data_IF_082154912160
#
_entry.id   IF_082154912160
#
_cell.length_a   1.000
_cell.length_b   1.000
_cell.length_c   1.000
_cell.angle_alpha   90.00
_cell.angle_beta   90.00
_cell.angle_gamma   90.00
#
_symmetry.space_group_name_H-M   'P 1'
#
loop_
_entity.id
_entity.type
_entity.pdbx_description
1 polymer ?
#
# COMPACT_ATOMS: atom_id res chain seq x y z
N UNK A 1 12.45 -4.94 -5.26
CA UNK A 1 11.44 -5.23 -6.58
C UNK A 1 10.91 -3.98 -6.68
N UNK A 2 10.73 -3.31 -7.87
CA UNK A 2 10.19 -2.18 -8.04
C UNK A 2 8.28 -2.57 -8.23
N UNK A 3 7.92 -1.82 -7.44
CA UNK A 3 6.01 -2.15 -6.87
C UNK A 3 5.56 -0.83 -7.32
N UNK A 4 4.59 -0.73 -8.54
CA UNK A 4 3.63 0.20 -8.54
C UNK A 4 2.37 0.00 -8.06
N UNK A 5 2.25 0.79 -6.62
CA UNK A 5 1.08 0.79 -6.15
C UNK A 5 0.11 1.33 -6.27
N UNK A 6 -1.29 1.23 -6.73
CA UNK A 6 -2.40 2.19 -7.36
C UNK A 6 -3.20 2.05 -5.74
N UNK A 7 -3.60 3.20 -5.26
CA UNK A 7 -4.30 2.93 -3.88
C UNK A 7 -5.35 3.63 -4.02
N UNK A 8 -6.55 3.21 -4.14
CA UNK A 8 -8.06 3.73 -4.60
C UNK A 8 -8.25 3.80 -3.71
N UNK A 9 -8.99 5.31 -2.76
CA UNK A 9 -10.09 6.08 -2.26
C UNK A 9 -11.47 5.93 -2.43
N UNK A 10 -11.94 5.08 -3.07
CA UNK A 10 -12.78 5.42 -3.83
C UNK A 10 -14.42 5.60 -2.82
N UNK A 11 -14.87 6.95 -3.63
CA UNK A 11 -14.63 7.04 -5.07
C UNK A 11 -14.10 8.37 -5.55
N UNK A 12 -13.37 9.09 -3.93
CA UNK A 12 -12.93 9.96 -4.21
C UNK A 12 -11.46 10.58 -4.25
N UNK A 13 -10.45 9.46 -4.44
CA UNK A 13 -9.26 9.80 -5.17
C UNK A 13 -8.11 8.57 -5.37
N UNK A 14 -7.56 8.53 -6.23
CA UNK A 14 -6.14 7.62 -6.57
C UNK A 14 -4.96 8.29 -6.39
N UNK A 15 -4.34 7.40 -5.45
CA UNK A 15 -2.81 7.91 -5.17
C UNK A 15 -1.64 6.63 -5.95
N UNK A 16 -1.11 7.43 -6.36
CA UNK A 16 -0.02 6.30 -7.03
C UNK A 16 1.31 6.28 -6.55
N UNK A 17 2.03 5.53 -6.43
CA UNK A 17 3.03 4.96 -5.24
C UNK A 17 4.25 4.32 -6.16
N UNK A 18 5.67 4.75 -5.97
CA UNK A 18 6.49 3.45 -6.57
C UNK A 18 7.38 3.10 -5.54
N UNK A 19 7.63 2.03 -5.05
CA UNK A 19 8.26 1.29 -4.05
C UNK A 19 9.13 0.17 -4.57
N UNK A 20 10.36 -0.22 -3.42
CA UNK A 20 11.31 -1.17 -3.48
C UNK A 20 10.45 -1.70 -2.54
N UNK A 21 9.88 -3.02 -2.77
CA UNK A 21 9.58 -3.89 -1.97
C UNK A 21 10.43 -5.09 -1.97
N UNK A 22 10.55 -5.85 -0.80
CA UNK A 22 11.22 -6.89 -0.17
C UNK A 22 10.26 -8.16 -0.36
N UNK A 23 11.03 -9.51 0.01
CA UNK A 23 10.01 -10.85 -0.23
C UNK A 23 9.25 -10.41 0.96
N UNK A 24 8.98 -10.10 2.02
CA UNK A 24 7.89 -9.61 2.86
C UNK A 24 7.03 -8.74 2.60
N UNK A 25 7.31 -7.41 2.18
CA UNK A 25 6.39 -6.61 1.59
C UNK A 25 5.48 -7.24 0.30
N UNK A 26 6.09 -8.21 -0.48
CA UNK A 26 5.67 -8.51 -1.46
C UNK A 26 4.21 -9.54 -1.17
N UNK A 27 4.46 -10.58 0.65
CA UNK A 27 3.57 -10.85 0.68
C UNK A 27 2.24 -10.08 0.75
N UNK A 28 2.46 -9.07 1.89
CA UNK A 28 1.21 -8.09 2.08
C UNK A 28 1.01 -7.48 0.64
N UNK A 29 1.80 -6.86 -0.44
CA UNK A 29 1.61 -6.94 -1.73
C UNK A 29 0.13 -7.52 -2.31
N UNK A 30 0.83 -9.02 -2.46
CA UNK A 30 0.25 -9.93 -2.92
C UNK A 30 -1.02 -10.31 -2.89
N UNK A 31 -1.51 -10.33 -1.35
CA UNK A 31 -2.64 -10.44 -0.70
C UNK A 31 -3.41 -9.45 -1.20
N UNK A 32 -2.68 -8.19 -0.66
CA UNK A 32 -4.02 -6.73 -0.88
C UNK A 32 -3.99 -6.39 -1.98
N UNK A 33 -3.67 -7.18 -3.01
CA UNK A 33 -4.07 -6.93 -4.59
C UNK A 33 -5.51 -7.23 -5.05
N UNK A 34 -6.37 -6.72 -5.28
CA UNK A 34 -7.77 -6.73 -5.87
C UNK A 34 -8.71 -6.48 -4.80
N UNK A 35 -8.17 -6.28 -3.53
CA UNK A 35 -8.85 -5.91 -2.42
C UNK A 35 -8.83 -4.83 -1.37
N UNK A 36 -9.95 -4.43 -0.74
CA UNK A 36 -10.23 -3.50 -0.19
C UNK A 36 -10.27 -3.51 1.20
N UNK A 37 -10.10 -2.81 2.15
CA UNK A 37 -9.85 -2.67 3.86
C UNK A 37 -11.42 -3.41 3.79
N UNK A 38 -12.35 -2.24 3.92
CA UNK A 38 -13.71 -2.40 4.04
C UNK A 38 -14.40 -3.32 3.35
N UNK A 39 -13.82 -3.90 2.67
CA UNK A 39 -14.75 -4.94 1.68
C UNK A 39 -14.40 -6.36 1.67
N UNK A 40 -13.97 -6.67 2.88
CA UNK A 40 -12.80 -8.64 2.26
C UNK A 40 -13.28 -9.12 3.89
N UNK A 41 -14.13 -9.98 3.47
CA UNK A 41 -14.36 -11.19 4.60
C UNK A 41 -13.40 -12.36 5.10
N UNK A 42 -12.11 -11.26 5.16
CA UNK A 42 -10.61 -12.07 5.79
C UNK A 42 -9.91 -11.15 6.33
N UNK A 43 -9.50 -11.47 7.89
CA UNK A 43 -8.78 -11.08 8.73
C UNK A 43 -7.29 -10.52 8.08
N UNK A 44 -6.92 -12.17 7.31
CA UNK A 44 -5.77 -11.74 6.72
C UNK A 44 -5.29 -10.81 5.62
N UNK A 45 -6.48 -10.86 4.59
CA UNK A 45 -6.12 -9.89 4.08
C UNK A 45 -6.69 -8.66 4.25
N UNK A 46 -7.42 -7.71 5.14
CA UNK A 46 -7.56 -6.95 5.44
C UNK A 46 -6.80 -6.42 6.26
N UNK A 47 -5.83 -7.36 7.63
CA UNK A 47 -4.45 -7.08 7.95
C UNK A 47 -3.32 -6.68 6.76
N UNK A 48 -3.45 -7.51 5.50
CA UNK A 48 -2.36 -7.41 4.71
C UNK A 48 -2.41 -5.66 3.83
N UNK A 49 -3.88 -5.14 3.96
CA UNK A 49 -4.15 -3.99 3.20
C UNK A 49 -3.81 -2.89 4.24
N UNK A 50 -3.76 -3.01 5.35
CA UNK A 50 -3.89 -2.17 6.15
C UNK A 50 -1.99 -2.27 6.97
N UNK A 51 -1.57 -3.10 6.66
CA UNK A 51 0.00 -3.22 6.88
C UNK A 51 0.47 -2.43 5.56
N UNK A 52 -0.03 -2.71 4.16
CA UNK A 52 -0.04 -1.59 3.34
C UNK A 52 0.06 -0.13 3.19
N UNK A 53 -1.32 -0.02 4.03
CA UNK A 53 -1.51 1.43 4.43
C UNK A 53 -0.79 2.17 5.27
N UNK A 54 -0.39 1.55 6.13
CA UNK A 54 0.80 2.10 6.93
C UNK A 54 2.00 2.36 6.64
N UNK A 55 2.16 1.70 5.79
CA UNK A 55 3.40 1.97 5.13
C UNK A 55 3.50 2.85 4.18
N UNK A 56 2.42 3.36 3.53
CA UNK A 56 2.31 4.41 2.69
C UNK A 56 2.22 5.69 3.56
N UNK A 57 1.55 5.54 4.47
CA UNK A 57 1.09 7.06 5.20
C UNK A 57 2.06 7.40 6.14
N UNK A 58 2.35 8.93 6.58
CA UNK A 58 2.91 9.08 7.21
C UNK A 58 2.79 8.69 8.64
N UNK A 59 4.17 8.49 10.00
CA UNK A 59 4.09 8.06 10.84
C UNK A 59 3.11 9.11 11.93
N UNK A 60 2.09 8.48 12.82
CA UNK A 60 1.44 9.62 13.81
C UNK A 60 0.79 8.75 14.76
N UNK A 61 -0.06 9.06 15.93
CA UNK A 61 -0.17 8.43 17.08
C UNK A 61 -0.82 7.14 16.87
N UNK A 62 -2.13 7.61 15.83
CA UNK A 62 -2.72 6.39 15.34
C UNK A 62 -2.49 5.13 14.48
N UNK A 63 -1.44 5.71 13.57
CA UNK A 63 -0.68 4.57 13.14
C UNK A 63 0.29 3.57 14.04
N UNK A 64 0.49 4.12 15.65
CA UNK A 64 1.10 2.99 16.47
C UNK A 64 0.02 1.87 16.66
N UNK A 65 -1.39 2.23 16.92
CA UNK A 65 -2.15 1.20 17.55
C UNK A 65 -2.79 0.43 16.34
N UNK A 66 -2.59 1.31 14.95
CA UNK A 66 -2.98 0.53 14.06
C UNK A 66 -2.08 -0.48 13.73
N UNK A 67 -0.68 -0.13 13.54
CA UNK A 67 0.31 -0.95 13.59
C UNK A 67 0.30 -2.29 14.65
N UNK A 68 -0.16 -2.39 15.69
CA UNK A 68 0.08 -3.47 16.38
C UNK A 68 -1.28 -4.21 16.39
N UNK A 69 -2.16 -3.93 15.86
CA UNK A 69 -3.44 -4.64 15.95
C UNK A 69 -3.26 -5.76 14.75
N UNK A 70 -2.87 -5.04 13.66
CA UNK A 70 -2.17 -5.83 12.34
C UNK A 70 -0.77 -6.23 12.23
N UNK A 71 -0.10 -6.58 13.12
CA UNK A 71 1.66 -7.20 13.38
C UNK A 71 2.12 -6.50 12.62
N UNK A 72 2.26 -5.13 12.30
CA UNK A 72 3.45 -4.21 11.87
C UNK A 72 4.48 -3.85 12.63
N UNK A 73 5.49 -4.07 12.29
CA UNK A 73 6.68 -3.34 13.32
C UNK A 73 6.79 -2.01 13.20
N UNK A 74 6.69 -1.60 14.57
CA UNK A 74 6.49 -0.02 14.32
C UNK A 74 7.27 0.50 13.78
N UNK A 75 8.92 0.24 13.20
CA UNK A 75 9.98 0.81 12.28
C UNK A 75 9.71 1.08 10.71
N UNK A 76 8.52 -0.51 10.48
CA UNK A 76 7.86 -0.17 9.10
C UNK A 76 6.69 0.96 8.75
N UNK A 77 6.42 1.55 9.93
CA UNK A 77 5.13 2.43 9.69
C UNK A 77 6.00 3.88 8.87
N UNK A 78 5.20 4.09 8.08
CA UNK A 78 5.69 5.74 6.91
C UNK A 78 6.94 4.60 5.99
N UNK A 79 7.36 3.41 6.15
CA UNK A 79 8.54 3.15 5.38
C UNK A 79 8.07 3.57 4.01
N UNK A 80 7.55 3.78 3.17
CA UNK A 80 6.97 4.35 2.09
C UNK A 80 6.45 5.91 1.71
N UNK A 81 7.02 6.63 3.06
CA UNK A 81 6.52 7.71 2.88
C UNK A 81 7.60 8.89 1.59
N UNK A 82 7.25 9.61 1.73
CA UNK A 82 7.43 10.03 0.11
C UNK A 82 7.57 9.60 -1.32
N UNK A 83 6.92 8.30 -1.16
CA UNK A 83 6.72 7.51 -2.58
C UNK A 83 6.08 7.77 -3.47
N UNK A 84 5.13 8.82 -3.52
CA UNK A 84 4.19 9.10 -3.83
C UNK A 84 4.34 9.94 -5.10
N UNK A 85 3.83 9.30 -6.36
CA UNK A 85 3.91 10.28 -8.15
C UNK A 85 2.85 10.59 -8.35
N UNK A 86 3.87 11.96 -8.96
CA UNK A 86 2.81 12.85 -9.64
C UNK A 86 1.84 12.35 -11.07
N UNK A 87 0.67 12.58 -10.58
CA UNK A 87 -0.52 11.75 -11.31
C UNK A 87 -0.33 13.01 -12.38
N UNK A 88 -0.12 14.15 -12.55
CA UNK A 88 0.13 14.72 -13.87
C UNK A 88 0.49 14.20 -15.01
N UNK A 89 1.09 13.17 -14.96
CA UNK A 89 2.18 12.35 -16.40
C UNK A 89 1.83 11.10 -16.59
N UNK A 90 1.93 10.18 -17.68
CA UNK A 90 1.77 8.91 -17.46
C UNK A 90 2.91 8.05 -16.88
N UNK A 91 2.60 7.02 -16.24
CA UNK A 91 3.59 6.60 -15.67
C UNK A 91 4.30 5.26 -16.73
N UNK A 92 5.89 5.26 -17.14
CA UNK A 92 5.97 4.03 -18.35
C UNK A 92 6.41 2.83 -17.53
N UNK A 93 5.70 2.10 -17.54
CA UNK A 93 6.06 1.04 -16.65
C UNK A 93 7.47 0.36 -17.30
N UNK A 94 7.53 -0.10 -18.42
CA UNK A 94 8.81 -0.59 -18.62
C UNK A 94 10.21 0.18 -18.41
N UNK A 95 10.15 1.07 -19.05
CA UNK A 95 11.14 2.35 -18.38
C UNK A 95 11.09 2.42 -16.90
N UNK A 96 10.25 2.23 -16.31
CA UNK A 96 10.38 2.71 -14.63
C UNK A 96 10.84 1.63 -13.98
N UNK A 97 11.04 0.49 -15.21
CA UNK A 97 11.49 -0.89 -14.49
C UNK A 97 10.49 -1.47 -13.54
N UNK A 98 9.55 -1.16 -13.78
CA UNK A 98 8.48 -1.63 -12.88
C UNK A 98 7.92 -3.41 -13.11
N UNK A 99 8.10 -3.96 -12.21
CA UNK A 99 8.09 -5.54 -12.22
C UNK A 99 6.49 -5.87 -11.37
N UNK A 100 5.95 -4.80 -11.17
CA UNK A 100 4.66 -5.38 -10.32
C UNK A 100 3.91 -4.20 -10.10
N UNK A 101 2.59 -4.30 -10.60
CA UNK A 101 1.36 -3.85 -10.23
C UNK A 101 0.49 -4.08 -9.22
N UNK A 102 0.03 -3.52 -8.40
CA UNK A 102 -0.74 -3.58 -7.07
C UNK A 102 -1.89 -2.88 -7.02
N UNK A 103 -2.97 -3.17 -7.12
CA UNK A 103 -3.99 -2.10 -7.10
C UNK A 103 -4.84 -2.92 -5.52
N UNK A 104 -5.25 -1.61 -4.86
CA UNK A 104 -5.43 -2.23 -3.42
C UNK A 104 -6.43 -0.86 -3.31
N UNK A 105 -7.15 -0.77 -1.72
CA UNK A 105 -7.41 0.82 -1.23
C UNK A 105 -8.68 0.48 -0.22
N UNK A 106 -9.71 1.63 0.00
CA UNK A 106 -10.40 2.01 0.76
C UNK A 106 -11.45 2.26 -0.15
N UNK A 107 -12.48 1.65 0.25
CA UNK A 107 -14.25 1.83 0.00
C UNK A 107 -14.87 3.10 0.85
N UNK A 108 -15.13 3.50 0.58
CA UNK A 108 -16.16 4.69 1.90
C UNK A 108 -17.49 4.38 1.53
#
# INVERSE_FOLDING_TARGET
>A
MKVLIVFENVPETTDLFIVEANEEDLKDLLLSHGNYINSVDNEDIENAISRVNLRLGSPNDYSAEAATECGLAQEEVGKWDGSAVDTGEPILVYEGRIEMVVVTGFIM
#
